data_IF_576574975644
#
_entry.id   IF_576574975644
#
_cell.length_a   1.000
_cell.length_b   1.000
_cell.length_c   1.000
_cell.angle_alpha   90.00
_cell.angle_beta   90.00
_cell.angle_gamma   90.00
#
_symmetry.space_group_name_H-M   'P 1'
#
loop_
_entity.id
_entity.type
_entity.pdbx_description
1 polymer ?
#
# COMPACT_ATOMS: atom_id res chain seq x y z
N UNK A 1 0.15 11.03 22.45
CA UNK A 1 1.08 9.54 21.86
C UNK A 1 1.90 9.26 22.88
N UNK A 2 1.93 7.85 23.45
CA UNK A 2 3.75 7.31 23.52
C UNK A 2 4.36 7.02 22.85
N UNK A 3 5.29 7.15 21.96
CA UNK A 3 6.02 6.82 21.43
C UNK A 3 6.74 5.48 21.42
N UNK A 4 7.12 4.95 20.92
CA UNK A 4 7.97 3.52 21.16
C UNK A 4 9.16 3.91 20.98
N UNK A 5 10.13 3.63 22.14
CA UNK A 5 11.61 4.10 21.68
C UNK A 5 12.19 3.09 21.78
N UNK A 6 12.46 1.89 20.78
CA UNK A 6 13.36 0.87 20.01
C UNK A 6 14.56 1.34 19.12
N UNK A 7 15.02 0.30 19.22
CA UNK A 7 16.55 -0.29 18.18
C UNK A 7 15.61 0.34 16.97
N UNK A 8 14.58 -0.44 16.69
CA UNK A 8 13.84 -0.26 15.56
C UNK A 8 13.24 0.59 14.80
N UNK A 9 12.81 1.31 15.59
CA UNK A 9 12.41 3.21 15.62
C UNK A 9 13.39 3.69 14.94
N UNK A 10 14.44 3.79 16.07
CA UNK A 10 15.61 4.50 14.81
C UNK A 10 16.77 4.47 13.64
N UNK A 11 16.27 2.73 13.60
CA UNK A 11 16.80 3.03 12.09
C UNK A 11 15.53 3.30 11.01
N UNK A 12 13.87 3.08 11.33
CA UNK A 12 12.99 3.51 10.60
C UNK A 12 13.31 4.95 10.33
N UNK A 13 13.70 6.14 11.34
CA UNK A 13 13.65 6.88 11.24
C UNK A 13 14.76 7.79 10.62
N UNK A 14 15.97 6.74 10.90
CA UNK A 14 17.16 7.17 10.04
C UNK A 14 17.31 6.85 8.22
N UNK A 15 16.40 5.46 7.95
CA UNK A 15 15.72 5.42 6.58
C UNK A 15 15.37 6.21 6.03
N UNK A 16 14.12 6.65 6.64
CA UNK A 16 12.98 7.77 6.22
C UNK A 16 14.18 9.15 5.92
N UNK A 17 14.67 9.94 6.99
CA UNK A 17 15.73 10.27 6.66
C UNK A 17 16.67 10.98 5.32
N UNK A 18 17.07 9.66 5.22
CA UNK A 18 18.37 9.03 4.37
C UNK A 18 17.37 9.29 2.91
N UNK A 19 15.96 8.80 2.73
CA UNK A 19 15.18 8.79 1.95
C UNK A 19 14.76 10.53 1.03
N UNK A 20 14.71 10.94 2.27
CA UNK A 20 14.77 12.53 2.32
C UNK A 20 15.43 13.75 1.77
N UNK A 21 16.68 13.07 2.81
CA UNK A 21 18.24 13.87 1.73
C UNK A 21 18.55 13.48 0.69
N UNK A 22 18.10 12.09 -0.20
CA UNK A 22 18.74 11.86 -0.91
C UNK A 22 18.42 11.91 -2.14
N UNK A 23 16.82 12.10 -2.22
CA UNK A 23 15.73 12.45 -2.88
C UNK A 23 15.87 14.46 -3.18
N UNK A 24 16.22 14.87 -2.11
CA UNK A 24 16.88 16.46 -2.52
C UNK A 24 18.59 16.58 -3.27
N UNK A 25 19.34 15.40 -2.75
CA UNK A 25 20.40 15.62 -3.48
C UNK A 25 20.13 15.22 -4.83
N UNK A 26 19.29 14.22 -4.98
CA UNK A 26 19.30 14.01 -6.61
C UNK A 26 18.37 15.19 -7.72
N UNK A 27 17.57 15.83 -7.03
CA UNK A 27 16.77 16.78 -7.15
C UNK A 27 18.05 18.37 -7.45
N UNK A 28 19.19 18.50 -6.56
CA UNK A 28 20.06 19.04 -6.96
C UNK A 28 20.82 18.67 -8.42
N UNK A 29 20.73 17.46 -8.53
CA UNK A 29 21.27 17.22 -10.02
C UNK A 29 20.58 17.04 -11.13
N UNK A 30 19.40 17.71 -11.06
CA UNK A 30 18.62 18.01 -11.95
C UNK A 30 17.95 15.91 -12.62
N UNK A 31 17.58 15.52 -11.78
CA UNK A 31 17.37 13.96 -11.62
C UNK A 31 15.91 14.05 -10.81
N UNK A 32 14.65 14.80 -11.59
CA UNK A 32 13.48 15.60 -10.80
C UNK A 32 12.90 14.40 -10.84
N UNK A 33 12.42 13.32 -11.43
CA UNK A 33 12.08 12.26 -11.70
C UNK A 33 12.33 11.18 -10.29
N UNK A 34 13.45 10.84 -10.39
CA UNK A 34 14.13 10.00 -9.07
C UNK A 34 14.22 11.13 -7.84
N UNK A 35 14.09 12.63 -7.66
CA UNK A 35 14.15 13.40 -6.30
C UNK A 35 13.08 13.57 -5.94
N UNK A 36 11.81 13.56 -6.71
CA UNK A 36 10.61 13.69 -6.51
C UNK A 36 9.93 12.40 -5.97
N UNK A 37 9.84 11.14 -6.79
CA UNK A 37 9.68 9.81 -6.41
C UNK A 37 10.45 9.38 -4.87
N UNK A 38 11.71 10.03 -4.84
CA UNK A 38 12.44 9.30 -2.83
C UNK A 38 11.24 9.93 -2.17
N UNK A 39 11.48 11.66 -2.33
CA UNK A 39 10.75 12.43 -1.59
C UNK A 39 9.36 12.03 -1.08
N UNK A 40 8.50 11.83 -2.10
CA UNK A 40 7.44 11.40 -2.14
C UNK A 40 7.22 10.31 -1.15
N UNK A 41 7.71 9.23 -1.33
CA UNK A 41 7.83 7.68 -0.27
C UNK A 41 8.32 8.06 0.52
N UNK A 42 9.09 9.36 0.72
CA UNK A 42 9.75 9.28 2.17
C UNK A 42 8.55 10.10 2.78
N UNK A 43 7.75 10.87 2.50
CA UNK A 43 6.61 11.38 3.17
C UNK A 43 5.92 10.35 3.71
N UNK A 44 5.31 9.58 2.74
CA UNK A 44 4.66 8.52 2.60
C UNK A 44 5.01 7.50 4.08
N UNK A 45 6.40 7.28 3.81
CA UNK A 45 7.07 6.78 5.21
C UNK A 45 6.52 6.78 6.36
N UNK A 46 6.69 8.03 5.97
CA UNK A 46 6.62 8.93 7.92
C UNK A 46 5.36 9.29 8.16
N UNK A 47 4.26 9.00 7.83
CA UNK A 47 3.02 8.81 7.95
C UNK A 47 2.55 7.06 8.48
N UNK A 48 3.20 6.33 7.46
CA UNK A 48 3.00 4.84 8.02
C UNK A 48 3.92 4.70 9.67
N UNK A 49 5.26 4.94 9.58
CA UNK A 49 5.65 4.95 10.91
C UNK A 49 5.38 5.66 11.58
N UNK A 50 5.18 6.96 11.68
CA UNK A 50 4.20 7.56 12.93
C UNK A 50 3.17 6.51 13.46
N UNK A 51 1.83 6.09 12.53
CA UNK A 51 1.21 5.32 12.56
C UNK A 51 2.03 4.05 13.30
N UNK A 52 2.74 3.45 12.85
CA UNK A 52 3.02 2.43 13.35
C UNK A 52 3.63 2.65 15.01
N UNK A 53 4.60 3.27 14.70
CA UNK A 53 4.88 3.57 16.41
C UNK A 53 4.38 4.10 17.34
N UNK A 54 2.90 4.39 17.38
CA UNK A 54 2.43 4.79 18.35
C UNK A 54 0.89 3.43 18.63
N UNK A 55 1.44 2.47 17.97
CA UNK A 55 0.89 1.17 18.23
C UNK A 55 1.59 0.26 19.58
N UNK A 56 1.28 -0.53 20.13
CA UNK A 56 1.67 -1.04 20.87
C UNK A 56 2.27 -2.34 20.15
N UNK A 57 3.20 -3.61 20.39
CA UNK A 57 3.73 -4.52 20.16
C UNK A 57 3.34 -5.88 19.65
N UNK A 58 2.20 -6.06 20.74
CA UNK A 58 1.26 -6.85 20.12
C UNK A 58 0.06 -6.82 18.80
N UNK A 59 -0.27 -5.66 18.82
CA UNK A 59 -0.91 -5.45 17.81
C UNK A 59 -0.40 -5.50 16.31
N UNK A 60 0.99 -6.03 16.27
CA UNK A 60 1.18 -6.41 15.31
C UNK A 60 1.51 -7.91 15.14
N UNK A 61 1.22 -8.68 16.63
CA UNK A 61 1.07 -9.69 16.49
C UNK A 61 0.32 -10.05 15.51
N UNK A 62 0.41 -11.36 14.58
CA UNK A 62 -0.68 -11.55 13.90
C UNK A 62 -1.68 -12.62 14.44
N UNK A 63 -2.95 -11.92 14.75
CA UNK A 63 -4.19 -12.59 15.01
C UNK A 63 -4.96 -13.26 13.72
N UNK A 64 -5.54 -14.53 14.01
CA UNK A 64 -6.08 -15.72 13.10
C UNK A 64 -7.27 -14.84 12.58
N UNK A 65 -7.93 -13.62 13.48
CA UNK A 65 -8.78 -13.34 12.52
C UNK A 65 -8.35 -12.04 11.36
N UNK A 66 -7.05 -11.28 11.92
CA UNK A 66 -6.15 -10.67 10.89
C UNK A 66 -5.74 -11.63 9.71
N UNK A 67 -5.53 -12.81 9.18
CA UNK A 67 -5.09 -13.91 8.96
C UNK A 67 -6.80 -13.73 7.91
N UNK A 68 -7.42 -14.06 8.26
CA UNK A 68 -8.49 -14.82 7.55
C UNK A 68 -8.98 -13.12 6.98
N UNK A 69 -9.28 -12.12 7.26
CA UNK A 69 -9.74 -10.89 6.69
C UNK A 69 -8.77 -10.53 5.69
N UNK A 70 -7.42 -10.55 5.54
CA UNK A 70 -6.86 -10.44 4.69
C UNK A 70 -7.11 -11.62 3.36
N UNK A 71 -7.09 -12.99 3.32
CA UNK A 71 -7.81 -13.65 3.02
C UNK A 71 -8.65 -13.70 2.11
N UNK A 72 -10.24 -12.94 3.01
CA UNK A 72 -11.11 -12.59 2.17
C UNK A 72 -11.02 -11.55 1.38
N UNK A 73 -10.62 -10.29 2.24
CA UNK A 73 -10.19 -8.93 1.18
C UNK A 73 -8.95 -9.27 -0.13
N UNK A 74 -8.66 -10.11 -0.01
CA UNK A 74 -7.51 -10.62 -1.39
C UNK A 74 -8.04 -11.92 -2.11
N UNK A 75 -9.08 -12.29 -1.77
CA UNK A 75 -10.02 -13.24 -2.44
C UNK A 75 -10.50 -12.08 -3.48
N UNK A 76 -11.58 -11.29 -2.83
CA UNK A 76 -12.38 -10.43 -3.24
C UNK A 76 -11.38 -9.25 -4.20
N UNK A 77 -10.28 -9.03 -3.93
CA UNK A 77 -9.81 -8.06 -5.13
C UNK A 77 -9.40 -8.79 -5.91
N UNK A 78 -8.99 -10.05 -5.95
CA UNK A 78 -8.59 -10.62 -6.82
C UNK A 78 -9.55 -11.23 -7.97
N UNK A 79 -10.77 -11.09 -7.75
CA UNK A 79 -11.92 -11.15 -8.38
C UNK A 79 -12.33 -10.06 -9.48
N UNK A 80 -12.17 -8.89 -8.23
CA UNK A 80 -12.41 -7.52 -8.99
C UNK A 80 -11.37 -7.44 -9.93
N UNK A 81 -10.28 -7.84 -9.68
CA UNK A 81 -8.47 -7.58 -10.98
C UNK A 81 -9.34 -8.54 -12.11
N UNK A 82 -9.99 -9.85 -12.09
CA UNK A 82 -10.51 -10.46 -13.53
C UNK A 82 -10.97 -10.40 -13.87
N UNK A 83 -11.97 -9.14 -13.27
CA UNK A 83 -13.33 -9.03 -14.21
C UNK A 83 -12.92 -7.72 -14.60
N UNK A 84 -11.81 -6.80 -14.55
CA UNK A 84 -11.17 -5.66 -15.02
C UNK A 84 -10.38 -6.11 -15.99
N UNK A 85 -9.95 -7.05 -15.89
CA UNK A 85 -8.96 -7.67 -17.14
C UNK A 85 -9.75 -8.56 -18.11
N UNK A 86 -11.18 -8.86 -17.66
CA UNK A 86 -12.09 -9.89 -19.04
C UNK A 86 -12.25 -8.46 -19.71
N UNK A 87 -12.85 -7.11 -18.93
CA UNK A 87 -13.25 -6.07 -19.36
C UNK A 87 -12.34 -5.39 -20.82
N UNK A 88 -11.10 -5.49 -20.16
CA UNK A 88 -9.77 -4.65 -20.46
C UNK A 88 -9.94 -5.66 -22.22
N UNK A 89 -10.11 -6.99 -21.73
CA UNK A 89 -9.41 -8.04 -23.12
C UNK A 89 -10.87 -7.85 -23.81
N UNK A 90 -12.02 -7.62 -24.00
CA UNK A 90 -13.53 -7.08 -24.41
C UNK A 90 -12.94 -5.77 -25.65
N UNK A 91 -12.28 -5.22 -24.27
CA UNK A 91 -12.47 -3.75 -25.24
C UNK A 91 -11.38 -3.50 -26.05
N UNK A 92 -10.41 -4.02 -25.71
CA UNK A 92 -8.88 -4.18 -26.78
C UNK A 92 -9.31 -5.69 -28.17
N UNK A 93 -10.61 -5.97 -28.24
CA UNK A 93 -11.21 -6.21 -29.14
C UNK A 93 -11.43 -5.28 -30.45
N UNK A 94 -11.97 -4.40 -29.59
CA UNK A 94 -13.04 -2.91 -30.66
C UNK A 94 -11.83 -1.77 -30.74
N UNK A 95 -11.31 -1.79 -29.30
CA UNK A 95 -9.95 -0.90 -29.54
C UNK A 95 -8.50 -1.34 -29.50
N UNK A 96 -7.34 -0.39 -30.00
CA UNK A 96 -6.16 -0.94 -29.82
C UNK A 96 -5.03 -0.21 -28.65
N UNK A 97 -5.58 -1.25 -27.50
CA UNK A 97 -5.67 -0.60 -26.53
C UNK A 97 -3.88 -1.34 -25.34
N UNK A 98 -3.45 -0.29 -25.72
CA UNK A 98 -1.86 -1.07 -25.10
C UNK A 98 -1.37 -1.62 -23.36
N UNK A 99 -1.37 -2.32 -23.46
CA UNK A 99 -1.27 -3.00 -21.81
C UNK A 99 -0.35 -1.86 -21.09
N UNK A 100 0.96 -1.35 -21.42
CA UNK A 100 1.37 -0.75 -20.63
C UNK A 100 0.47 0.75 -20.14
N UNK A 101 -0.74 0.96 -20.79
CA UNK A 101 -1.37 2.42 -20.48
C UNK A 101 -1.82 2.17 -19.51
N UNK A 102 -2.58 0.65 -19.31
CA UNK A 102 -3.67 0.28 -18.46
C UNK A 102 -3.12 -0.99 -16.89
N UNK A 103 -1.73 -0.96 -17.62
CA UNK A 103 -0.62 -1.54 -16.12
C UNK A 103 -0.87 -1.10 -14.88
N UNK A 104 -0.77 0.73 -14.94
CA UNK A 104 -0.43 1.33 -14.00
C UNK A 104 -2.02 1.31 -13.14
N UNK A 105 -3.02 1.81 -13.88
CA UNK A 105 -4.64 1.71 -13.01
C UNK A 105 -5.23 0.34 -12.95
N UNK A 106 -4.41 -0.86 -13.36
CA UNK A 106 -4.84 -2.46 -12.76
C UNK A 106 -4.48 -2.20 -11.58
N UNK A 107 -3.16 -2.27 -11.44
CA UNK A 107 -2.25 -2.25 -10.18
C UNK A 107 -2.86 -1.41 -9.13
N UNK A 108 -3.58 -0.16 -9.19
CA UNK A 108 -4.01 0.77 -8.77
C UNK A 108 -5.04 -0.28 -7.68
N UNK A 109 -6.31 -0.37 -8.84
CA UNK A 109 -7.53 -0.83 -8.47
C UNK A 109 -7.39 -2.12 -7.94
N UNK A 110 -6.34 -2.98 -8.18
CA UNK A 110 -6.43 -4.09 -7.31
C UNK A 110 -5.75 -3.69 -5.85
N UNK A 111 -4.78 -3.13 -5.73
CA UNK A 111 -4.27 -2.72 -4.16
C UNK A 111 -5.28 -1.78 -3.62
N UNK A 112 -5.89 -0.78 -4.14
CA UNK A 112 -6.98 -0.28 -3.73
C UNK A 112 -8.11 -1.21 -3.07
N UNK A 113 -9.03 -1.96 -3.78
CA UNK A 113 -10.10 -2.90 -3.68
C UNK A 113 -9.13 -3.52 -2.34
N UNK A 114 -8.23 -4.23 -2.64
CA UNK A 114 -8.13 -4.73 -1.20
C UNK A 114 -7.96 -4.49 0.25
N UNK A 115 -7.29 -2.59 -0.05
CA UNK A 115 -6.87 -1.70 1.47
C UNK A 115 -8.49 -1.64 1.75
N UNK A 116 -9.34 -1.05 0.55
CA UNK A 116 -10.80 -0.70 1.18
C UNK A 116 -11.14 -2.17 1.64
N UNK A 117 -11.25 -2.91 1.14
CA UNK A 117 -11.64 -4.23 1.90
C UNK A 117 -11.37 -5.02 3.21
N UNK A 118 -10.03 -4.38 3.12
CA UNK A 118 -8.93 -5.02 4.31
C UNK A 118 -9.96 -4.16 5.75
N UNK A 119 -10.24 -3.10 5.37
CA UNK A 119 -10.31 -2.15 6.14
C UNK A 119 -12.05 -2.07 6.38
N UNK A 120 -12.89 -2.09 5.21
CA UNK A 120 -14.00 -2.71 5.86
C UNK A 120 -14.25 -3.97 6.42
N UNK A 121 -13.67 -5.22 5.97
CA UNK A 121 -14.04 -6.10 7.02
C UNK A 121 -13.36 -6.45 8.71
N UNK A 122 -12.22 -5.57 9.00
CA UNK A 122 -11.84 -4.96 9.91
C UNK A 122 -12.99 -4.31 10.48
N UNK A 123 -13.91 -3.25 10.34
CA UNK A 123 -14.74 -2.46 10.78
C UNK A 123 -15.71 -3.38 11.17
N UNK A 124 -16.31 -4.12 10.25
CA UNK A 124 -17.83 -4.96 10.15
C UNK A 124 -17.62 -5.73 11.67
N UNK A 125 -16.57 -6.06 11.88
CA UNK A 125 -16.38 -7.28 12.95
C UNK A 125 -16.24 -8.40 11.91
N UNK A 126 -15.81 -9.41 12.51
CA UNK A 126 -16.06 -11.20 11.68
C UNK A 126 -17.27 -11.21 12.37
N UNK A 127 -18.01 -10.97 11.64
CA UNK A 127 -19.52 -11.98 11.88
C UNK A 127 -19.52 -12.98 11.62
N UNK A 128 -19.39 -14.33 12.19
CA UNK A 128 -19.54 -15.41 12.02
C UNK A 128 -21.05 -15.16 11.45
N UNK A 129 -21.42 -15.12 10.26
CA UNK A 129 -22.55 -15.32 9.74
C UNK A 129 -21.96 -16.95 8.97
N UNK A 130 -23.02 -17.92 9.77
CA UNK A 130 -22.96 -19.16 9.74
C UNK A 130 -22.43 -20.17 8.03
#
# INVERSE_FOLDING_TARGET
>A
MKIRKDKYTLRGLALILGMLVLGLVLWQFQFYGGGASLIFMGLMLTVIFLHAATKPREYFIRDERTVRINEKAGYHAFLILLICISILTITNWFTEVLYKDVSAPLAIIATGSWLILRWYYDKKGYETDP
#
